data_IF_223851514884
#
_entry.id   IF_223851514884
#
_cell.length_a   1.000
_cell.length_b   1.000
_cell.length_c   1.000
_cell.angle_alpha   90.00
_cell.angle_beta   90.00
_cell.angle_gamma   90.00
#
_symmetry.space_group_name_H-M   'P 1'
#
loop_
_entity.id
_entity.type
_entity.pdbx_description
1 polymer ?
#
# COMPACT_ATOMS: atom_id res chain seq x y z
N UNK A 1 10.31 -4.11 9.64
CA UNK A 1 9.49 -3.87 8.09
C UNK A 1 9.48 -2.09 7.21
N UNK A 2 10.30 -2.80 5.91
CA UNK A 2 9.81 -1.36 5.24
C UNK A 2 8.82 -0.92 3.96
N UNK A 3 7.71 -0.36 4.47
CA UNK A 3 6.36 0.06 4.01
C UNK A 3 6.60 1.26 2.81
N UNK A 4 6.20 1.31 1.91
CA UNK A 4 6.05 2.83 0.84
C UNK A 4 4.17 2.70 1.13
N UNK A 5 3.82 3.68 1.72
CA UNK A 5 2.75 4.37 1.69
C UNK A 5 2.43 5.49 0.64
N UNK A 6 1.33 5.22 -0.19
CA UNK A 6 1.00 6.28 -1.43
C UNK A 6 -0.75 7.22 -1.01
N UNK A 7 -0.08 8.59 -0.53
CA UNK A 7 -1.44 9.11 0.14
C UNK A 7 -1.08 10.38 -0.55
N UNK A 8 -2.44 11.30 -1.71
CA UNK A 8 -1.87 12.58 -1.59
C UNK A 8 -2.09 13.90 -0.74
N UNK A 9 -3.10 13.16 0.64
CA UNK A 9 -3.11 14.20 1.23
C UNK A 9 -1.89 14.13 2.26
N UNK A 10 -1.36 15.42 2.59
CA UNK A 10 -0.23 15.32 3.02
C UNK A 10 -0.48 14.96 4.65
N UNK A 11 -1.74 15.27 5.14
CA UNK A 11 -1.67 15.30 6.70
C UNK A 11 -2.31 13.92 6.92
N UNK A 12 -2.93 13.54 5.87
CA UNK A 12 -3.29 11.83 6.50
C UNK A 12 -1.84 11.30 6.18
N UNK A 13 -1.33 11.22 5.16
CA UNK A 13 0.06 10.96 4.87
C UNK A 13 1.06 10.54 5.85
N UNK A 14 1.30 11.91 6.66
CA UNK A 14 1.77 11.87 8.13
C UNK A 14 1.16 11.48 9.19
N UNK A 15 -0.18 11.47 9.50
CA UNK A 15 -0.66 10.67 10.55
C UNK A 15 -0.52 9.03 10.28
N UNK A 16 -0.63 8.78 9.41
CA UNK A 16 -0.32 7.34 8.86
C UNK A 16 1.07 6.74 8.66
N UNK A 17 1.93 7.53 8.35
CA UNK A 17 3.28 7.44 8.75
C UNK A 17 4.07 7.29 10.26
N UNK A 18 3.31 8.09 10.86
CA UNK A 18 3.53 8.22 12.37
C UNK A 18 3.20 7.44 13.06
N UNK A 19 1.90 6.69 12.97
CA UNK A 19 1.71 5.75 12.99
C UNK A 19 2.24 4.46 13.03
N UNK A 20 2.24 4.05 12.20
CA UNK A 20 2.99 3.16 11.52
C UNK A 20 4.80 2.93 11.97
N UNK A 21 5.28 3.97 11.80
CA UNK A 21 6.54 4.05 12.91
C UNK A 21 6.28 3.62 14.35
N UNK A 22 5.30 4.27 14.89
CA UNK A 22 5.02 4.01 16.51
C UNK A 22 5.47 2.40 16.68
N UNK A 23 4.94 1.35 15.65
CA UNK A 23 4.57 0.21 15.78
C UNK A 23 5.89 -0.70 15.02
N UNK A 24 6.88 0.39 15.09
CA UNK A 24 8.05 0.11 14.61
C UNK A 24 8.96 -0.26 13.17
N UNK A 25 7.83 0.02 12.15
CA UNK A 25 7.93 -0.16 11.19
C UNK A 25 9.03 1.30 10.49
N UNK A 26 9.60 0.68 9.20
CA UNK A 26 9.85 2.05 8.28
C UNK A 26 9.11 2.48 7.18
N UNK A 27 8.67 3.99 7.22
CA UNK A 27 7.95 4.09 6.27
C UNK A 27 8.36 5.12 5.05
N UNK A 28 7.98 5.08 3.70
CA UNK A 28 8.84 5.91 2.65
C UNK A 28 7.23 6.33 2.06
N UNK A 29 7.07 7.41 2.49
CA UNK A 29 5.92 8.33 1.56
C UNK A 29 5.60 8.75 0.12
N UNK A 30 4.36 8.83 -0.52
CA UNK A 30 4.45 9.13 -1.41
C UNK A 30 3.48 10.13 -1.68
N UNK A 31 3.12 10.81 -2.56
CA UNK A 31 1.94 11.46 -2.87
C UNK A 31 1.21 11.24 -3.84
N UNK A 32 2.10 10.34 -5.29
CA UNK A 32 1.66 10.00 -6.29
C UNK A 32 1.92 8.69 -6.89
N UNK A 33 0.91 7.91 -7.55
CA UNK A 33 1.32 6.92 -8.16
C UNK A 33 2.11 6.68 -8.68
N UNK A 34 2.50 7.92 -9.62
CA UNK A 34 3.97 7.86 -10.29
C UNK A 34 5.13 7.97 -9.96
N UNK A 35 5.12 8.35 -8.38
CA UNK A 35 6.14 8.97 -7.34
C UNK A 35 6.04 7.55 -6.71
N UNK A 36 5.12 7.15 -6.26
CA UNK A 36 5.26 5.07 -5.77
C UNK A 36 5.82 4.36 -6.59
N UNK A 37 5.93 4.60 -7.92
CA UNK A 37 6.26 3.42 -9.00
C UNK A 37 7.44 3.90 -8.90
N UNK A 38 7.91 4.73 -8.97
CA UNK A 38 9.70 5.43 -8.77
C UNK A 38 9.98 4.64 -7.97
N UNK A 39 9.66 4.90 -6.40
CA UNK A 39 9.89 4.25 -5.27
C UNK A 39 10.14 3.06 -5.50
N UNK A 40 9.47 2.18 -6.22
CA UNK A 40 8.78 0.66 -6.14
C UNK A 40 10.61 -0.36 -7.44
N UNK A 41 10.43 0.63 -8.00
CA UNK A 41 11.85 0.69 -9.30
C UNK A 41 13.14 0.94 -8.82
N UNK A 42 13.32 1.40 -7.84
CA UNK A 42 14.12 1.83 -6.93
C UNK A 42 14.89 1.02 -6.03
N UNK A 43 14.11 0.41 -5.26
CA UNK A 43 14.13 0.10 -3.95
C UNK A 43 13.15 -1.30 -3.72
N UNK A 44 13.31 -2.21 -2.74
CA UNK A 44 12.22 -3.24 -2.23
C UNK A 44 11.76 -2.87 -1.02
N UNK A 45 10.12 -3.25 -1.11
CA UNK A 45 9.25 -3.28 -0.35
C UNK A 45 8.94 -4.32 0.51
N UNK A 46 8.43 -4.11 1.34
CA UNK A 46 8.25 -5.42 2.73
C UNK A 46 6.65 -5.58 2.25
N UNK A 47 5.78 -3.98 2.62
CA UNK A 47 4.14 -4.03 2.17
C UNK A 47 4.01 -2.61 1.21
N UNK A 48 3.11 -2.75 0.60
CA UNK A 48 3.02 -1.63 -0.58
C UNK A 48 1.30 -1.16 0.20
N UNK A 49 1.01 0.34 0.70
CA UNK A 49 0.08 0.63 1.34
C UNK A 49 -0.56 2.19 -0.17
N UNK A 50 -1.99 1.75 -0.83
CA UNK A 50 -1.81 3.14 -1.57
C UNK A 50 -3.54 3.33 -1.00
N UNK A 51 -3.96 4.18 -1.51
CA UNK A 51 -5.20 4.75 -1.83
C UNK A 51 -5.31 4.67 -3.15
N UNK A 52 -6.37 4.37 -3.47
CA UNK A 52 -6.75 4.32 -4.88
C UNK A 52 -7.12 5.46 -5.55
N UNK A 53 -7.95 6.29 -5.05
CA UNK A 53 -7.92 8.24 -5.74
C UNK A 53 -7.32 8.72 -5.54
N UNK A 54 -6.06 8.42 -6.21
CA UNK A 54 -4.85 9.87 -6.72
C UNK A 54 -5.03 10.65 -7.79
N UNK A 55 -4.34 12.18 -7.68
CA UNK A 55 -4.56 12.73 -8.38
C UNK A 55 -3.60 12.22 -10.19
N UNK A 56 -4.19 12.55 -10.89
CA UNK A 56 -3.03 11.31 -11.96
C UNK A 56 -3.63 9.84 -12.24
N UNK A 57 -2.74 9.06 -12.16
CA UNK A 57 -2.94 7.65 -12.51
C UNK A 57 -3.21 7.25 -11.06
N UNK A 58 -4.13 6.47 -10.75
CA UNK A 58 -4.64 5.81 -9.66
C UNK A 58 -3.92 4.41 -8.69
N UNK A 59 -4.20 4.21 -7.79
CA UNK A 59 -3.41 3.55 -6.97
C UNK A 59 -2.98 1.91 -7.64
N UNK A 60 -4.52 2.05 -8.21
CA UNK A 60 -4.59 0.13 -8.89
C UNK A 60 -3.92 0.26 -9.69
N UNK A 61 -3.20 0.89 -10.84
CA UNK A 61 -2.72 1.32 -11.92
C UNK A 61 -1.07 1.50 -11.62
N UNK A 62 -1.11 2.05 -10.50
CA UNK A 62 0.88 1.73 -9.95
C UNK A 62 0.81 0.22 -9.45
N UNK A 63 0.12 -0.65 -8.74
CA UNK A 63 0.23 -1.99 -8.51
C UNK A 63 0.07 -2.63 -9.86
N UNK A 64 -0.65 -2.39 -10.48
CA UNK A 64 -0.48 -3.24 -11.95
C UNK A 64 0.80 -3.24 -12.46
N UNK A 65 1.30 -1.99 -13.00
CA UNK A 65 2.57 -1.30 -13.54
C UNK A 65 3.82 -2.30 -12.82
N UNK A 66 3.77 -1.93 -11.31
CA UNK A 66 4.54 -2.86 -10.56
C UNK A 66 4.73 -4.09 -10.42
N UNK A 67 3.63 -4.68 -11.07
CA UNK A 67 3.29 -6.28 -11.13
C UNK A 67 3.64 -7.04 -12.48
N UNK A 68 3.59 -6.17 -12.97
CA UNK A 68 4.44 -6.24 -14.61
C UNK A 68 5.86 -5.96 -14.59
N UNK A 69 6.31 -5.25 -14.29
CA UNK A 69 7.71 -4.87 -14.28
C UNK A 69 8.46 -5.76 -12.90
N UNK A 70 8.01 -6.83 -12.39
CA UNK A 70 8.36 -7.88 -10.95
C UNK A 70 8.70 -7.05 -9.75
N UNK A 71 8.27 -5.61 -9.64
CA UNK A 71 8.84 -5.00 -8.70
C UNK A 71 8.31 -5.42 -7.01
N UNK A 72 6.86 -6.26 -7.48
CA UNK A 72 6.27 -6.85 -6.23
C UNK A 72 6.90 -8.11 -5.83
N UNK A 73 6.82 -8.70 -6.31
CA UNK A 73 7.02 -10.40 -6.27
C UNK A 73 6.55 -10.83 -4.68
N UNK A 74 7.03 -11.19 -3.83
CA UNK A 74 6.50 -11.40 -2.48
C UNK A 74 6.03 -10.51 -2.03
N UNK A 75 5.71 -9.05 -2.27
CA UNK A 75 5.39 -7.73 -1.47
C UNK A 75 3.89 -8.09 -1.35
N UNK A 76 3.12 -8.04 -0.63
CA UNK A 76 1.69 -7.68 -0.41
C UNK A 76 1.66 -6.19 -0.44
N UNK A 77 0.19 -6.02 -0.77
CA UNK A 77 -0.41 -4.85 -1.02
C UNK A 77 -1.61 -4.87 -0.59
N UNK A 78 -2.13 -3.31 -0.29
CA UNK A 78 -2.92 -3.13 0.50
C UNK A 78 -3.66 -1.81 -0.30
N UNK A 79 -5.08 -1.96 -1.02
CA UNK A 79 -5.45 -0.70 -1.87
C UNK A 79 -6.52 -0.20 -0.56
N UNK A 80 -6.50 1.29 -0.17
CA UNK A 80 -7.65 2.11 0.44
C UNK A 80 -8.37 2.46 -0.28
N UNK A 81 -10.18 2.57 -0.26
CA UNK A 81 -10.76 3.68 -0.98
C UNK A 81 -12.33 3.29 -0.30
N UNK A 82 -12.82 4.85 -1.07
CA UNK A 82 -14.13 4.65 -0.18
C UNK A 82 -15.06 4.73 -1.12
N UNK A 83 -14.49 4.13 -2.87
CA UNK A 83 -15.71 3.96 -3.62
C UNK A 83 -16.03 2.48 -3.38
N UNK A 84 -17.36 1.94 -3.31
CA UNK A 84 -17.84 0.98 -3.11
C UNK A 84 -17.82 -0.35 -3.73
N UNK A 85 -17.00 0.61 -5.49
CA UNK A 85 -17.16 -0.70 -6.62
C UNK A 85 -15.81 -0.92 -7.01
N UNK A 86 -14.73 -0.30 -6.79
CA UNK A 86 -13.65 -0.56 -7.23
C UNK A 86 -13.05 -2.17 -6.79
N UNK A 87 -12.66 -2.51 -7.99
CA UNK A 87 -11.96 -3.86 -8.13
C UNK A 87 -10.63 -3.86 -7.98
N UNK A 88 -9.87 -4.48 -6.80
CA UNK A 88 -8.04 -4.56 -6.65
C UNK A 88 -7.90 -5.38 -7.71
N UNK A 89 -6.18 -5.62 -8.18
CA UNK A 89 -5.65 -6.11 -8.35
C UNK A 89 -5.96 -7.51 -8.04
N UNK A 90 -5.73 -8.69 -8.85
CA UNK A 90 -5.46 -9.77 -7.89
C UNK A 90 -3.88 -9.98 -7.20
N UNK A 91 -4.58 -10.86 -5.89
CA UNK A 91 -3.60 -10.46 -4.64
C UNK A 91 -3.92 -9.11 -4.24
N UNK A 92 -4.30 -8.42 -4.54
CA UNK A 92 -4.06 -7.23 -3.59
C UNK A 92 -5.49 -7.08 -2.82
N UNK A 93 -5.07 -6.57 -1.56
CA UNK A 93 -6.20 -6.60 -0.08
C UNK A 93 -6.83 -5.39 -0.39
N UNK A 94 -8.10 -5.02 -0.37
CA UNK A 94 -8.65 -4.08 -0.55
C UNK A 94 -9.20 -3.48 1.03
N UNK A 95 -9.22 -2.11 1.28
CA UNK A 95 -9.76 -1.49 2.13
C UNK A 95 -10.62 -0.69 2.14
N UNK A 96 -12.17 -0.50 2.58
CA UNK A 96 -12.74 0.66 3.01
C UNK A 96 -12.45 1.71 3.30
N UNK A 97 -12.42 2.94 2.91
CA UNK A 97 -13.19 4.09 4.19
C UNK A 97 -14.16 3.85 4.31
N UNK A 98 -14.34 4.80 5.87
CA UNK A 98 -13.15 5.64 6.74
C UNK A 98 -12.24 4.50 7.61
N UNK A 99 -10.98 4.51 7.72
CA UNK A 99 -10.30 3.37 8.19
C UNK A 99 -10.26 3.44 10.02
N UNK A 100 -10.57 2.14 10.30
CA UNK A 100 -10.39 1.65 11.47
C UNK A 100 -9.17 1.19 12.05
N UNK A 101 -8.76 2.47 12.61
CA UNK A 101 -7.08 2.40 12.75
C UNK A 101 -6.45 0.85 13.50
N UNK A 102 -7.32 0.56 14.09
CA UNK A 102 -7.15 -0.91 15.08
C UNK A 102 -7.05 -2.24 14.34
N UNK A 103 -8.09 -2.38 13.42
CA UNK A 103 -8.39 -3.45 12.42
C UNK A 103 -7.05 -2.81 11.37
N UNK A 104 -6.80 -1.82 10.74
CA UNK A 104 -5.97 -1.73 9.80
C UNK A 104 -4.47 -2.03 10.26
N UNK A 105 -4.16 -1.84 11.94
CA UNK A 105 -2.66 -2.21 12.18
C UNK A 105 -2.70 -3.58 12.70
N UNK A 106 -3.55 -4.23 12.55
CA UNK A 106 -4.32 -5.75 13.07
C UNK A 106 -3.60 -6.43 11.48
N UNK A 107 -4.52 -5.79 10.49
CA UNK A 107 -4.27 -5.77 9.28
C UNK A 107 -2.74 -6.08 8.28
N UNK A 108 -1.78 -4.99 8.80
CA UNK A 108 -0.57 -4.57 8.34
C UNK A 108 0.34 -5.73 8.92
N UNK A 109 -0.33 -5.98 10.51
CA UNK A 109 0.43 -7.34 11.58
C UNK A 109 0.74 -8.64 10.80
N UNK A 110 -0.53 -8.63 10.28
CA UNK A 110 -0.67 -10.28 9.86
C UNK A 110 -0.28 -10.35 8.49
N UNK A 111 0.32 -8.97 7.55
CA UNK A 111 0.69 -9.12 6.45
C UNK A 111 2.35 -9.11 6.64
N UNK A 112 2.91 -8.73 7.88
CA UNK A 112 3.88 -8.49 7.51
C UNK A 112 4.85 -10.18 7.98
N UNK A 113 4.07 -11.13 8.67
CA UNK A 113 3.99 -12.17 9.27
C UNK A 113 3.57 -13.22 7.43
N UNK A 114 3.07 -12.71 6.80
CA UNK A 114 2.20 -13.82 5.57
C UNK A 114 2.76 -12.98 3.96
N UNK A 115 3.83 -13.38 3.55
CA UNK A 115 4.02 -13.22 2.11
C UNK A 115 3.14 -13.46 1.29
N UNK A 116 3.04 -12.15 0.48
CA UNK A 116 1.97 -12.65 -0.30
C UNK A 116 2.08 -14.04 -1.22
N UNK A 117 2.91 -14.46 -1.49
CA UNK A 117 3.09 -15.71 -2.14
C UNK A 117 2.52 -16.82 -1.26
N UNK A 118 2.84 -16.80 -0.44
CA UNK A 118 1.98 -17.67 1.10
C UNK A 118 0.32 -18.02 0.89
N UNK A 119 0.44 -16.37 1.01
CA UNK A 119 -1.27 -16.15 1.03
C UNK A 119 -1.90 -16.58 -0.41
N UNK A 120 -1.48 -16.93 -1.34
CA UNK A 120 -2.26 -17.49 -2.36
C UNK A 120 -1.89 -18.67 -2.82
N UNK A 121 -1.34 -19.44 -1.31
CA UNK A 121 -1.20 -20.74 -1.95
C UNK A 121 -2.61 -21.45 -1.17
#
# INVERSE_FOLDING_TARGET
>A
MKILLVEDNEDIREGLTDLLESEGYSVVGSGSAEEGLAHLRAECFQLVITDYMLPGENGGWMLEQAEREQRLRDTPAVMITAHPRVKPPTGVRLVHKPLDINSFLELVGTLHNAPRAAVGA
#
